data_IF_807736342444
#
_entry.id   IF_807736342444
#
_cell.length_a   1.000
_cell.length_b   1.000
_cell.length_c   1.000
_cell.angle_alpha   90.00
_cell.angle_beta   90.00
_cell.angle_gamma   90.00
#
_symmetry.space_group_name_H-M   'P 1'
#
loop_
_entity.id
_entity.type
_entity.pdbx_description
1 polymer ?
#
# COMPACT_ATOMS: atom_id res chain seq x y z
N UNK A 1 -11.81 14.21 -4.65
CA UNK A 1 -11.49 14.76 -3.53
C UNK A 1 -10.52 14.29 -2.39
N UNK A 2 -9.23 14.94 -3.22
CA UNK A 2 -7.96 14.26 -2.20
C UNK A 2 -8.27 14.53 -0.78
N UNK A 3 -7.50 13.13 0.11
CA UNK A 3 -7.30 13.48 0.95
C UNK A 3 -6.30 14.27 1.69
N UNK A 4 -6.63 14.89 3.15
CA UNK A 4 -6.26 16.46 4.07
C UNK A 4 -5.07 15.71 4.36
N UNK A 5 -5.02 14.21 4.93
CA UNK A 5 -4.50 13.76 6.09
C UNK A 5 -2.86 13.12 4.90
N UNK A 6 -2.45 14.33 4.86
CA UNK A 6 -1.12 14.40 4.24
C UNK A 6 0.14 15.90 4.98
N UNK A 7 1.56 15.68 4.66
CA UNK A 7 2.41 16.59 5.15
C UNK A 7 3.63 16.36 4.00
N UNK A 8 4.85 17.21 4.62
CA UNK A 8 5.62 17.74 3.31
C UNK A 8 6.91 16.29 3.86
N UNK A 9 7.01 15.28 2.53
CA UNK A 9 8.27 13.91 3.51
C UNK A 9 9.30 14.57 4.00
N UNK A 10 10.12 14.23 4.76
CA UNK A 10 11.23 14.51 5.56
C UNK A 10 12.53 13.92 4.79
N UNK A 11 12.49 12.68 3.88
CA UNK A 11 13.71 12.44 3.61
C UNK A 11 13.89 12.32 2.17
N UNK A 12 13.28 13.15 1.42
CA UNK A 12 13.32 13.53 0.02
C UNK A 12 12.00 12.59 -0.71
N UNK A 13 12.60 11.94 -2.11
CA UNK A 13 11.73 11.31 -2.82
C UNK A 13 11.52 10.05 -2.30
N UNK A 14 10.40 9.57 -2.69
CA UNK A 14 9.98 8.25 -2.14
C UNK A 14 10.86 6.79 -2.57
N UNK A 15 11.52 6.04 -1.77
CA UNK A 15 12.56 5.11 -2.52
C UNK A 15 11.51 3.29 -2.55
N UNK A 16 10.41 3.22 -2.37
CA UNK A 16 9.88 2.54 -1.46
C UNK A 16 7.98 2.30 -1.92
N UNK A 17 7.76 1.02 -1.51
CA UNK A 17 6.21 0.84 -1.81
C UNK A 17 5.45 0.11 -0.83
N UNK A 18 4.70 0.23 -0.02
CA UNK A 18 3.78 -0.20 0.59
C UNK A 18 2.87 -0.94 0.44
N UNK A 19 2.19 -1.98 0.35
CA UNK A 19 1.18 -2.91 0.01
C UNK A 19 0.50 -2.97 1.30
N UNK A 20 -0.82 -2.62 1.04
CA UNK A 20 -1.69 -3.05 2.63
C UNK A 20 -2.90 -3.16 1.74
N UNK A 21 -4.11 -4.21 2.71
CA UNK A 21 -5.36 -4.23 2.69
C UNK A 21 -6.12 -2.90 3.31
N UNK A 22 -7.35 -2.68 2.96
CA UNK A 22 -8.16 -1.33 3.84
C UNK A 22 -8.58 -2.61 5.33
N UNK A 23 -9.09 -3.54 5.13
CA UNK A 23 -9.60 -3.96 6.36
C UNK A 23 -11.15 -3.43 6.70
N UNK A 24 -11.57 -3.29 5.12
CA UNK A 24 -12.94 -2.53 5.18
C UNK A 24 -14.09 -3.24 4.20
N UNK A 25 -15.34 -3.44 4.64
CA UNK A 25 -15.90 -4.45 3.39
C UNK A 25 -16.22 -3.60 2.22
N UNK A 26 -16.33 -2.45 2.16
CA UNK A 26 -16.38 -1.48 0.69
C UNK A 26 -15.27 -0.20 0.46
N UNK A 27 -15.04 -0.21 -1.01
CA UNK A 27 -13.85 0.96 -1.15
C UNK A 27 -14.39 2.64 -0.94
N UNK A 28 -15.93 2.41 -0.78
CA UNK A 28 -16.71 3.61 -0.05
C UNK A 28 -16.19 3.95 1.33
N UNK A 29 -16.18 3.13 1.95
CA UNK A 29 -15.89 2.65 3.63
C UNK A 29 -14.38 3.37 3.63
N UNK A 30 -13.17 2.82 2.86
CA UNK A 30 -12.14 2.82 2.61
C UNK A 30 -11.81 4.32 2.43
N UNK A 31 -12.16 4.95 1.48
CA UNK A 31 -11.90 5.72 0.86
C UNK A 31 -12.90 6.87 1.77
N UNK A 32 -14.03 6.50 2.87
CA UNK A 32 -14.20 7.73 3.53
C UNK A 32 -13.47 7.48 5.06
N UNK A 33 -12.81 6.86 5.31
CA UNK A 33 -11.52 6.70 6.42
C UNK A 33 -10.12 7.19 6.24
N UNK A 34 -9.92 6.99 4.79
CA UNK A 34 -8.19 7.68 4.33
C UNK A 34 -8.53 8.98 4.16
N UNK A 35 -10.10 9.64 3.58
CA UNK A 35 -10.03 11.25 3.70
C UNK A 35 -11.16 11.96 4.93
N UNK A 36 -10.99 10.93 5.68
CA UNK A 36 -11.80 11.72 7.28
C UNK A 36 -10.13 12.74 7.61
N UNK A 37 -10.33 13.73 8.31
CA UNK A 37 -9.84 14.59 8.69
C UNK A 37 -9.19 14.22 10.34
N UNK A 38 -9.99 13.75 11.03
CA UNK A 38 -10.27 12.98 12.19
C UNK A 38 -9.48 11.34 12.53
N UNK A 39 -9.59 10.82 11.04
CA UNK A 39 -9.34 9.75 10.89
C UNK A 39 -7.21 9.48 11.01
N UNK A 40 -6.62 10.74 10.98
CA UNK A 40 -5.31 11.01 10.92
C UNK A 40 -4.90 9.44 10.33
N UNK A 41 -5.18 9.15 9.00
CA UNK A 41 -4.55 8.32 7.97
C UNK A 41 -4.88 8.21 6.98
N UNK A 42 -4.25 7.98 5.45
CA UNK A 42 -4.06 8.21 4.53
C UNK A 42 -3.28 7.27 3.71
N UNK A 43 -3.37 7.07 2.24
CA UNK A 43 -2.20 6.76 1.09
C UNK A 43 -2.58 7.23 0.42
N UNK A 44 -1.75 6.78 -0.57
CA UNK A 44 -1.72 7.35 -2.16
C UNK A 44 -2.66 6.90 -3.22
N UNK A 45 -2.68 5.56 -2.96
CA UNK A 45 -3.67 5.01 -3.73
C UNK A 45 -4.60 3.93 -3.42
N UNK A 46 -5.73 4.09 -3.55
CA UNK A 46 -7.09 2.81 -3.17
C UNK A 46 -7.41 2.12 -4.56
N UNK A 47 -7.21 1.07 -4.85
CA UNK A 47 -7.90 0.10 -5.61
C UNK A 47 -8.99 -0.70 -5.13
N UNK A 48 -10.09 -0.53 -5.75
CA UNK A 48 -11.58 -1.30 -5.63
C UNK A 48 -11.77 -2.64 -5.95
N UNK A 49 -11.73 -3.21 -5.88
CA UNK A 49 -12.58 -4.74 -6.38
C UNK A 49 -12.64 -5.19 -8.19
N UNK A 50 -13.13 -3.99 -8.45
CA UNK A 50 -12.84 -3.91 -9.65
C UNK A 50 -12.02 -3.74 -10.88
N UNK A 51 -10.67 -3.07 -9.89
CA UNK A 51 -9.25 -2.37 -10.56
C UNK A 51 -9.79 -1.12 -10.79
N UNK A 52 -10.79 -0.75 -9.98
CA UNK A 52 -10.83 1.26 -10.11
C UNK A 52 -9.92 0.96 -9.37
N UNK A 53 -8.99 2.68 -9.89
CA UNK A 53 -7.65 3.07 -9.16
C UNK A 53 -8.00 4.54 -8.82
N UNK A 54 -8.34 5.04 -7.51
CA UNK A 54 -7.89 6.75 -7.02
C UNK A 54 -7.02 7.07 -6.39
N UNK A 55 -6.74 8.18 -6.44
CA UNK A 55 -5.43 8.65 -6.17
C UNK A 55 -6.47 9.82 -5.05
N UNK A 56 -5.62 9.56 -3.50
CA UNK A 56 -6.07 10.04 -2.95
C UNK A 56 -4.89 10.92 -2.00
N UNK A 57 -3.53 11.19 -2.01
CA UNK A 57 -2.38 11.63 -1.76
C UNK A 57 -1.60 12.12 -3.24
N UNK A 58 -0.86 12.77 -3.57
CA UNK A 58 0.13 12.90 -4.22
C UNK A 58 1.47 12.49 -3.80
N UNK A 59 2.40 11.53 -4.88
CA UNK A 59 2.48 10.64 -4.58
C UNK A 59 4.15 11.63 -4.25
N UNK A 60 4.46 13.06 -4.63
CA UNK A 60 5.24 13.90 -3.83
C UNK A 60 5.33 14.17 -2.20
N UNK A 61 3.81 13.68 -1.64
CA UNK A 61 3.33 14.06 -0.35
C UNK A 61 3.76 12.86 0.34
N UNK A 62 3.93 13.06 2.04
CA UNK A 62 3.81 11.85 2.80
C UNK A 62 2.22 11.80 2.84
N UNK A 63 2.26 10.55 2.48
CA UNK A 63 0.92 10.35 3.09
C UNK A 63 0.80 9.31 4.62
N UNK A 64 0.05 8.90 5.57
CA UNK A 64 0.29 8.84 6.49
C UNK A 64 -0.54 7.27 6.82
N UNK A 65 0.01 6.00 6.24
CA UNK A 65 0.19 4.72 6.06
C UNK A 65 0.71 3.78 7.21
N UNK A 66 1.57 4.00 7.07
CA UNK A 66 2.25 3.09 7.78
C UNK A 66 2.59 3.11 9.28
N UNK A 67 2.15 4.00 10.03
CA UNK A 67 1.84 4.20 11.28
C UNK A 67 3.51 4.03 11.72
N UNK A 68 3.54 3.61 12.90
CA UNK A 68 4.99 3.10 13.82
C UNK A 68 5.21 1.60 12.84
N UNK A 69 6.84 2.14 12.21
CA UNK A 69 7.07 1.14 11.14
C UNK A 69 8.98 1.44 11.36
N UNK A 70 9.58 0.31 10.49
CA UNK A 70 10.55 0.75 10.25
C UNK A 70 11.27 -0.39 8.91
N UNK A 71 11.82 0.42 8.12
CA UNK A 71 12.69 -0.61 6.93
C UNK A 71 14.08 -0.37 6.29
N UNK A 72 15.17 -1.13 6.38
CA UNK A 72 16.51 -1.13 6.90
C UNK A 72 17.16 -0.26 7.58
N UNK A 73 16.47 -0.13 8.58
CA UNK A 73 17.13 0.90 9.87
C UNK A 73 16.41 2.39 9.71
N UNK A 74 15.55 2.25 8.63
CA UNK A 74 14.95 4.15 8.46
C UNK A 74 13.33 4.04 9.07
N UNK A 75 13.18 4.85 10.35
CA UNK A 75 11.88 4.81 10.66
C UNK A 75 10.86 5.41 10.26
N UNK A 76 10.94 6.49 9.55
CA UNK A 76 9.67 7.05 8.97
C UNK A 76 9.69 6.46 7.71
N UNK A 77 8.96 5.88 7.65
CA UNK A 77 8.59 4.71 6.28
C UNK A 77 7.65 5.34 5.77
N UNK A 78 6.76 6.21 6.45
CA UNK A 78 5.83 7.17 5.80
C UNK A 78 6.86 8.43 4.45
N UNK A 79 7.64 8.25 5.05
CA UNK A 79 8.47 9.89 4.14
C UNK A 79 9.20 9.00 3.22
N UNK A 80 9.38 7.58 2.93
CA UNK A 80 9.99 6.84 1.92
C UNK A 80 9.20 6.63 0.87
N UNK A 81 7.83 6.17 1.08
CA UNK A 81 6.95 5.38 0.93
C UNK A 81 5.90 5.97 0.19
N UNK A 82 5.40 5.01 -1.12
CA UNK A 82 4.06 5.39 -1.51
C UNK A 82 3.13 4.13 -1.15
N UNK A 83 2.41 4.33 0.17
CA UNK A 83 1.11 3.29 0.55
C UNK A 83 0.18 3.27 -0.68
N UNK A 84 -0.44 2.24 -1.24
CA UNK A 84 -1.52 1.21 -1.88
C UNK A 84 -1.95 0.60 -1.06
N UNK A 85 -3.29 0.46 -0.92
CA UNK A 85 -4.47 0.11 -0.38
C UNK A 85 -5.37 -0.38 -1.33
N UNK A 86 -5.34 -1.71 -1.16
CA UNK A 86 -6.39 -2.93 -1.68
C UNK A 86 -7.17 -2.72 -1.23
N UNK A 87 -8.99 -2.66 -1.46
CA UNK A 87 -9.98 -2.97 -0.89
C UNK A 87 -9.66 -4.53 -0.58
N UNK A 88 -10.04 -4.45 0.64
CA UNK A 88 -9.71 -6.00 1.47
C UNK A 88 -10.94 -6.19 2.97
N UNK A 89 -11.87 -6.74 2.82
CA UNK A 89 -12.60 -6.68 4.23
C UNK A 89 -11.41 -7.33 5.32
N UNK A 90 -10.48 -8.21 4.68
CA UNK A 90 -9.31 -8.45 5.86
C UNK A 90 -9.81 -9.59 7.31
N UNK A 91 -8.91 -10.12 7.61
CA UNK A 91 -9.39 -11.31 8.26
C UNK A 91 -10.40 -11.33 8.91
N UNK A 92 -11.10 -10.20 9.88
CA UNK A 92 -11.90 -9.85 11.23
C UNK A 92 -13.54 -9.99 10.12
N UNK A 93 -13.55 -10.07 8.74
CA UNK A 93 -14.77 -9.19 7.72
C UNK A 93 -15.02 -10.47 6.63
N UNK A 94 -14.20 -11.60 6.56
CA UNK A 94 -14.12 -12.65 5.61
C UNK A 94 -12.75 -12.29 4.58
N UNK A 95 -11.81 -12.25 4.65
CA UNK A 95 -10.51 -12.22 3.99
C UNK A 95 -10.76 -13.20 3.32
N UNK A 96 -10.53 -12.37 1.57
CA UNK A 96 -10.61 -13.37 0.67
C UNK A 96 -9.45 -13.11 -0.37
N UNK A 97 -8.83 -13.88 -1.49
CA UNK A 97 -8.07 -13.58 -2.36
C UNK A 97 -8.24 -12.06 -3.13
N UNK A 98 -7.50 -11.86 -3.17
CA UNK A 98 -7.42 -10.06 -4.28
C UNK A 98 -7.95 -10.54 -5.78
N UNK A 99 -8.97 -10.18 -6.20
CA UNK A 99 -9.41 -10.56 -7.50
C UNK A 99 -8.42 -10.39 -8.71
N UNK A 100 -8.81 -10.78 -9.98
CA UNK A 100 -8.04 -10.66 -10.86
C UNK A 100 -8.07 -8.75 -11.19
N UNK A 101 -9.02 -8.52 -11.49
CA UNK A 101 -8.85 -7.18 -11.69
C UNK A 101 -8.31 -6.05 -10.85
N UNK A 102 -8.66 -6.10 -9.52
CA UNK A 102 -7.87 -5.92 -8.40
C UNK A 102 -6.26 -5.92 -8.52
N UNK A 103 -5.52 -6.97 -8.69
CA UNK A 103 -4.09 -7.51 -8.96
C UNK A 103 -3.81 -6.73 -10.25
N UNK A 104 -4.27 -7.06 -11.18
CA UNK A 104 -3.97 -6.32 -12.91
C UNK A 104 -3.98 -4.93 -12.69
N UNK A 105 -4.69 -4.11 -12.20
CA UNK A 105 -4.62 -2.68 -12.00
C UNK A 105 -3.33 -2.44 -10.83
N UNK A 106 -3.04 -3.16 -9.43
CA UNK A 106 -1.82 -2.59 -9.11
C UNK A 106 -0.49 -2.86 -10.05
N UNK A 107 -0.47 -4.09 -10.50
CA UNK A 107 0.84 -4.39 -11.47
C UNK A 107 1.20 -3.43 -12.19
N UNK A 108 -0.48 -2.57 -12.75
CA UNK A 108 -0.06 -1.65 -13.91
C UNK A 108 0.56 -0.28 -13.28
N UNK A 109 -0.17 0.12 -11.71
CA UNK A 109 -0.10 0.85 -11.16
C UNK A 109 1.27 0.87 -10.39
N UNK A 110 2.37 -0.05 -9.78
CA UNK A 110 3.21 -0.54 -9.15
C UNK A 110 4.51 -0.12 -10.61
N UNK A 111 3.79 -0.96 -11.43
CA UNK A 111 4.84 -0.75 -12.57
C UNK A 111 5.70 0.60 -13.29
N UNK A 112 4.04 1.91 -13.06
CA UNK A 112 4.41 3.46 -12.95
C UNK A 112 5.14 3.85 -12.06
N UNK A 113 4.87 3.30 -11.20
CA UNK A 113 5.19 4.14 -9.62
C UNK A 113 6.79 3.90 -10.01
N UNK A 114 7.09 2.52 -9.63
CA UNK A 114 8.82 2.03 -9.64
C UNK A 114 9.24 2.72 -10.99
N UNK A 115 8.86 2.69 -12.16
CA UNK A 115 9.43 3.64 -13.18
C UNK A 115 10.00 5.12 -12.72
N UNK A 116 9.01 5.69 -12.46
CA UNK A 116 8.83 6.92 -12.09
C UNK A 116 9.79 7.51 -10.96
N UNK A 117 9.79 6.91 -9.70
CA UNK A 117 10.66 6.88 -8.58
C UNK A 117 12.04 5.91 -8.71
N UNK A 118 12.23 5.21 -9.87
CA UNK A 118 13.05 4.39 -9.70
C UNK A 118 13.54 3.46 -8.83
N UNK A 119 12.42 3.18 -8.14
CA UNK A 119 12.17 2.10 -6.70
C UNK A 119 12.11 0.65 -7.39
N UNK A 120 13.52 0.50 -6.69
CA UNK A 120 13.66 -1.30 -6.85
C UNK A 120 12.60 -2.07 -6.83
N UNK A 121 12.69 -3.24 -7.40
CA UNK A 121 11.97 -4.58 -6.66
C UNK A 121 12.18 -5.15 -4.98
N UNK A 122 12.81 -5.04 -4.30
CA UNK A 122 12.99 -5.41 -3.07
C UNK A 122 12.52 -4.05 -1.98
N UNK A 123 12.08 -3.08 -2.82
CA UNK A 123 12.01 -2.52 -1.70
C UNK A 123 10.09 -2.42 -1.88
N UNK A 124 9.55 -3.12 -2.56
CA UNK A 124 8.07 -2.99 -2.58
C UNK A 124 7.89 -4.14 -1.31
N UNK A 125 7.19 -4.06 -0.43
CA UNK A 125 7.02 -5.08 0.47
C UNK A 125 5.59 -4.73 1.16
N UNK A 126 5.39 -5.73 2.23
CA UNK A 126 3.87 -5.54 2.75
C UNK A 126 3.87 -4.63 4.37
N UNK A 127 2.76 -4.47 4.64
CA UNK A 127 2.87 -3.00 6.05
C UNK A 127 3.47 -4.09 6.90
N UNK A 128 2.73 -5.52 7.19
CA UNK A 128 3.52 -6.79 7.80
C UNK A 128 5.06 -7.10 7.97
N UNK A 129 5.95 -6.64 6.78
CA UNK A 129 7.16 -6.32 6.60
C UNK A 129 7.96 -5.29 7.18
N UNK A 130 7.26 -4.19 7.45
CA UNK A 130 7.88 -2.86 8.34
C UNK A 130 6.97 -2.53 9.71
N UNK A 131 5.95 -3.84 9.91
CA UNK A 131 5.67 -2.89 11.22
C UNK A 131 5.19 -4.28 11.85
N UNK A 132 6.20 -5.37 11.83
CA UNK A 132 6.18 -6.95 12.66
C UNK A 132 5.51 -6.71 13.94
N UNK A 133 4.92 -7.94 13.66
CA UNK A 133 3.81 -7.84 15.32
C UNK A 133 3.18 -6.90 15.71
N UNK A 134 2.84 -6.28 14.77
CA UNK A 134 1.25 -4.88 14.51
C UNK A 134 0.68 -5.25 13.50
N UNK A 135 1.15 -5.45 12.58
CA UNK A 135 0.01 -5.28 11.66
C UNK A 135 0.27 -6.52 10.77
N UNK A 136 -0.64 -6.89 9.86
CA UNK A 136 -0.71 -8.73 9.43
C UNK A 136 -1.24 -8.70 7.70
N UNK A 137 -0.88 -7.02 7.48
CA UNK A 137 -1.74 -7.04 5.85
C UNK A 137 -0.64 -6.61 5.20
N UNK A 138 -0.73 -7.25 3.66
CA UNK A 138 -1.48 -7.55 2.96
C UNK A 138 -1.84 -8.75 3.14
N UNK A 139 -1.43 -9.42 3.90
CA UNK A 139 -1.37 -10.98 4.36
C UNK A 139 -1.22 -12.49 3.37
N UNK A 140 -1.18 -13.46 4.25
CA UNK A 140 -0.94 -14.83 3.35
C UNK A 140 -1.95 -14.64 1.81
N UNK A 141 -2.62 -14.19 1.94
CA UNK A 141 -3.68 -14.23 0.24
C UNK A 141 -3.60 -13.53 -0.65
N UNK A 142 -2.23 -12.55 -0.40
CA UNK A 142 -1.55 -12.04 -1.12
C UNK A 142 -0.97 -12.37 -2.31
N UNK A 143 -1.22 -12.65 -3.31
CA UNK A 143 -0.06 -13.16 -4.53
C UNK A 143 1.11 -12.46 -4.76
N UNK A 144 2.36 -12.42 -3.59
CA UNK A 144 3.39 -11.63 -4.49
C UNK A 144 4.20 -12.48 -5.47
N UNK A 145 4.50 -14.30 -5.29
CA UNK A 145 4.40 -14.83 -6.78
C UNK A 145 4.28 -13.96 -7.84
N UNK A 146 3.10 -13.43 -8.24
CA UNK A 146 2.50 -12.36 -9.25
C UNK A 146 3.74 -11.45 -9.70
N UNK A 147 3.36 -10.59 -8.66
CA UNK A 147 4.38 -9.48 -8.26
C UNK A 147 5.55 -10.04 -8.66
N UNK A 148 6.14 -11.06 -8.34
CA UNK A 148 7.57 -11.43 -8.35
C UNK A 148 7.59 -11.87 -9.61
N UNK A 149 7.26 -12.65 -10.60
CA UNK A 149 6.96 -12.89 -11.91
C UNK A 149 7.28 -12.06 -13.04
N UNK A 150 6.66 -11.01 -12.48
CA UNK A 150 7.02 -9.59 -13.30
C UNK A 150 7.75 -8.44 -12.74
N UNK A 151 9.28 -8.83 -12.13
CA UNK A 151 9.86 -8.03 -11.70
C UNK A 151 9.19 -7.09 -10.89
N UNK A 152 8.11 -7.14 -10.16
CA UNK A 152 7.73 -5.85 -9.19
C UNK A 152 7.49 -5.98 -8.17
N UNK A 153 8.38 -7.38 -7.64
CA UNK A 153 8.58 -7.76 -6.03
C UNK A 153 9.64 -8.34 -6.22
N UNK A 154 10.93 -8.45 -5.39
CA UNK A 154 11.65 -9.67 -4.99
C UNK A 154 11.15 -10.43 -4.19
N UNK A 155 9.89 -10.64 -3.55
CA UNK A 155 9.57 -11.57 -2.61
C UNK A 155 8.70 -12.44 -3.72
N UNK A 156 9.16 -14.01 -3.63
CA UNK A 156 8.11 -14.77 -4.08
C UNK A 156 7.02 -15.80 -3.29
N UNK A 157 6.71 -15.63 -2.34
CA UNK A 157 5.39 -16.33 -1.37
C UNK A 157 5.77 -15.01 0.00
N UNK A 158 4.37 -16.25 1.07
CA UNK A 158 4.38 -15.64 2.48
C UNK A 158 5.64 -15.53 2.98
N UNK A 159 5.59 -14.85 3.88
CA UNK A 159 6.14 -15.61 5.33
C UNK A 159 5.52 -15.58 6.13
N UNK A 160 5.61 -17.23 6.43
CA UNK A 160 5.13 -17.71 7.52
C UNK A 160 5.22 -17.20 9.21
#
# INVERSE_FOLDING_TARGET
>A
MTSPNHNARRLGQPDMVVIHYTGMKTAAAARARLCDPGAEVSAHWLIDLDGGSEALVPEDRRAWHAGVSSWEGESDVNSRSIGIELVNPGVEHGYHPFPEPQMAALERLLAGIMARWSIEPRNVVGHEDVAPGRKIDPGEKFDWARLARRGLSARTGVRV
#
